data_IF_133498467351
#
_entry.id   IF_133498467351
#
_cell.length_a   1.000
_cell.length_b   1.000
_cell.length_c   1.000
_cell.angle_alpha   90.00
_cell.angle_beta   90.00
_cell.angle_gamma   90.00
#
_symmetry.space_group_name_H-M   'P 1'
#
loop_
_entity.id
_entity.type
_entity.pdbx_description
1 polymer ?
#
# COMPACT_ATOMS: atom_id res chain seq x y z
N UNK A 1 37.04 57.45 15.59
CA UNK A 1 36.94 56.11 14.68
C UNK A 1 37.48 54.87 15.78
N UNK A 2 37.61 55.28 16.89
CA UNK A 2 38.00 53.84 17.82
C UNK A 2 36.94 53.04 18.74
N UNK A 3 35.85 53.41 18.56
CA UNK A 3 34.23 52.78 19.27
C UNK A 3 34.57 51.61 18.57
N UNK A 4 34.63 51.31 17.15
CA UNK A 4 34.16 49.88 16.98
C UNK A 4 35.77 48.84 17.15
N UNK A 5 36.38 49.10 16.62
CA UNK A 5 37.76 48.57 17.09
C UNK A 5 37.69 47.82 18.53
N UNK A 6 37.26 48.97 20.31
CA UNK A 6 37.29 48.24 21.54
C UNK A 6 35.83 47.17 21.41
N UNK A 7 34.45 47.55 20.50
CA UNK A 7 33.93 46.45 20.69
C UNK A 7 33.98 45.23 20.01
N UNK A 8 34.77 45.32 18.89
CA UNK A 8 35.22 43.77 18.51
C UNK A 8 36.29 43.46 19.11
N UNK A 9 37.30 43.60 19.58
CA UNK A 9 37.68 43.04 20.91
C UNK A 9 37.39 42.62 21.72
N UNK A 10 36.42 43.04 22.17
CA UNK A 10 35.50 42.92 23.11
C UNK A 10 34.66 41.44 22.94
N UNK A 11 34.13 41.55 21.64
CA UNK A 11 33.65 40.65 21.28
C UNK A 11 34.44 38.69 21.06
N UNK A 12 35.64 39.73 20.37
CA UNK A 12 37.03 38.28 20.78
C UNK A 12 37.28 37.88 22.00
N UNK A 13 37.56 38.69 23.00
CA UNK A 13 37.60 38.03 24.25
C UNK A 13 36.55 37.91 25.06
N UNK A 14 35.55 37.56 24.51
CA UNK A 14 34.02 36.94 25.46
C UNK A 14 34.33 35.26 25.53
N UNK A 15 34.05 35.13 26.35
CA UNK A 15 34.02 33.28 26.61
C UNK A 15 33.15 33.01 25.67
N UNK A 16 31.45 33.75 25.83
CA UNK A 16 30.67 33.47 25.58
C UNK A 16 30.59 33.61 24.01
N UNK A 17 31.34 33.73 23.17
CA UNK A 17 31.25 34.17 21.64
C UNK A 17 32.45 32.71 21.32
N UNK A 18 32.76 31.76 21.90
CA UNK A 18 33.60 30.63 21.79
C UNK A 18 32.10 29.81 21.49
N UNK A 19 30.84 29.34 22.78
CA UNK A 19 29.80 29.12 23.11
C UNK A 19 28.84 29.37 21.83
N UNK A 20 28.68 30.14 21.68
CA UNK A 20 27.98 30.95 20.18
C UNK A 20 28.57 30.17 19.22
N UNK A 21 30.18 30.13 18.64
CA UNK A 21 30.59 29.47 17.31
C UNK A 21 30.66 28.02 17.96
N UNK A 22 30.59 27.23 18.86
CA UNK A 22 30.55 25.72 18.70
C UNK A 22 28.48 25.63 17.89
N UNK A 23 28.20 26.04 18.91
CA UNK A 23 26.79 25.69 18.74
C UNK A 23 25.88 26.53 17.13
N UNK A 24 26.82 27.27 16.65
CA UNK A 24 26.35 27.67 15.26
C UNK A 24 27.22 26.85 14.05
N UNK A 25 27.75 26.04 14.76
CA UNK A 25 28.53 24.70 13.87
C UNK A 25 27.25 23.11 14.07
N UNK A 26 27.41 23.14 15.90
CA UNK A 26 26.69 22.18 15.52
C UNK A 26 24.79 22.18 15.14
N UNK A 27 24.48 23.27 15.34
CA UNK A 27 22.74 23.72 14.84
C UNK A 27 22.27 22.71 13.88
N UNK A 28 22.87 23.40 12.47
CA UNK A 28 22.77 22.80 11.30
C UNK A 28 22.55 21.50 11.18
N UNK A 29 23.05 20.50 12.21
CA UNK A 29 23.23 19.09 12.20
C UNK A 29 22.46 18.35 12.68
N UNK A 30 22.37 19.31 14.08
CA UNK A 30 20.71 18.59 14.65
C UNK A 30 19.82 19.25 14.33
N UNK A 31 19.33 20.24 13.36
CA UNK A 31 17.91 20.56 12.86
C UNK A 31 18.09 19.91 11.52
N UNK A 32 18.83 19.25 10.91
CA UNK A 32 18.86 18.22 9.49
C UNK A 32 18.24 16.87 10.38
N UNK A 33 18.67 16.39 11.77
CA UNK A 33 18.29 15.23 11.70
C UNK A 33 17.18 15.27 12.69
N UNK A 34 16.66 16.67 12.86
CA UNK A 34 15.36 16.97 14.02
C UNK A 34 14.40 16.59 12.46
N UNK A 35 14.38 17.28 11.85
CA UNK A 35 13.37 17.16 10.37
C UNK A 35 13.46 15.75 9.61
N UNK A 36 14.36 15.57 9.55
CA UNK A 36 14.65 14.42 9.00
C UNK A 36 13.68 13.13 9.66
N UNK A 37 14.27 13.21 10.70
CA UNK A 37 13.09 12.02 11.81
C UNK A 37 11.78 12.30 11.89
N UNK A 38 11.75 13.48 11.89
CA UNK A 38 10.21 14.21 11.90
C UNK A 38 9.50 13.11 10.56
N UNK A 39 9.91 13.99 9.20
CA UNK A 39 9.49 13.33 7.98
C UNK A 39 9.81 11.96 8.11
N UNK A 40 10.78 11.29 8.41
CA UNK A 40 11.01 9.64 8.59
C UNK A 40 9.80 8.86 9.27
N UNK A 41 9.43 9.56 10.15
CA UNK A 41 8.22 9.27 11.18
C UNK A 41 7.15 9.16 10.79
N UNK A 42 6.43 10.67 10.05
CA UNK A 42 5.23 10.41 8.95
C UNK A 42 5.15 9.18 8.02
N UNK A 43 6.40 9.13 7.04
CA UNK A 43 6.56 8.14 6.20
C UNK A 43 5.84 6.96 6.69
N UNK A 44 7.14 6.72 7.68
CA UNK A 44 6.55 5.02 8.19
C UNK A 44 5.13 4.83 9.07
N UNK A 45 5.14 6.15 9.26
CA UNK A 45 3.23 6.15 10.18
C UNK A 45 1.94 5.90 8.57
N UNK A 46 2.40 6.67 7.68
CA UNK A 46 1.68 6.42 6.41
C UNK A 46 2.20 5.01 5.65
N UNK A 47 3.36 4.41 5.65
CA UNK A 47 3.40 3.07 5.13
C UNK A 47 2.46 2.08 6.11
N UNK A 48 2.09 2.48 7.41
CA UNK A 48 1.67 1.29 8.17
C UNK A 48 0.64 1.48 7.70
N UNK A 49 -0.31 2.36 7.46
CA UNK A 49 -1.79 2.80 6.92
C UNK A 49 -1.95 2.11 5.73
N UNK A 50 -0.72 1.92 4.83
CA UNK A 50 -0.83 1.49 3.37
C UNK A 50 -1.04 -0.33 3.51
N UNK A 51 -0.03 -0.18 4.20
CA UNK A 51 -0.22 -1.83 4.13
C UNK A 51 -1.42 -2.63 5.50
N UNK A 52 -2.21 -1.68 6.44
CA UNK A 52 -3.66 -1.73 6.70
C UNK A 52 -4.86 -1.50 5.47
N UNK A 53 -4.45 -0.92 4.86
CA UNK A 53 -5.28 -0.94 3.74
C UNK A 53 -5.17 -1.95 2.88
N UNK A 54 -4.26 -2.19 2.45
CA UNK A 54 -3.63 -3.71 1.16
C UNK A 54 -4.79 -4.89 1.80
N UNK A 55 -4.35 -5.27 3.36
CA UNK A 55 -4.85 -5.96 4.02
C UNK A 55 -6.20 -6.10 4.16
N UNK A 56 -6.43 -5.04 4.54
CA UNK A 56 -8.20 -4.66 4.64
C UNK A 56 -9.04 -4.99 3.47
N UNK A 57 -8.78 -4.51 2.37
CA UNK A 57 -9.19 -4.42 0.90
C UNK A 57 -9.36 -6.47 0.37
N UNK A 58 -7.99 -7.20 0.62
CA UNK A 58 -8.09 -8.14 0.12
C UNK A 58 -9.01 -9.07 0.88
N UNK A 59 -8.75 -8.44 2.42
CA UNK A 59 -9.67 -9.21 3.75
C UNK A 59 -10.89 -9.23 2.84
N UNK A 60 -11.81 -7.63 2.88
CA UNK A 60 -13.23 -7.62 2.75
C UNK A 60 -13.11 -8.46 1.18
N UNK A 61 -12.91 -8.56 0.15
CA UNK A 61 -12.96 -9.48 -1.33
C UNK A 61 -12.46 -10.78 -1.04
N UNK A 62 -11.66 -11.00 -0.25
CA UNK A 62 -11.91 -12.44 0.04
C UNK A 62 -12.68 -13.33 1.17
N UNK A 63 -13.41 -12.38 1.24
CA UNK A 63 -14.82 -12.94 2.32
C UNK A 63 -15.81 -13.41 1.78
N UNK A 64 -16.25 -12.52 0.31
CA UNK A 64 -16.93 -13.04 -0.88
C UNK A 64 -16.98 -13.93 -1.83
N UNK A 65 -18.04 -14.40 -1.85
CA UNK A 65 -18.09 -16.05 -2.80
C UNK A 65 -17.52 -15.41 -4.50
N UNK A 66 -18.66 -14.00 -4.41
CA UNK A 66 -18.98 -13.36 -5.55
C UNK A 66 -18.91 -11.77 -5.18
N UNK A 67 -18.11 -10.94 -6.41
CA UNK A 67 -18.25 -9.40 -6.23
C UNK A 67 -18.95 -8.75 -7.33
N UNK A 68 -19.63 -8.44 -6.77
CA UNK A 68 -20.83 -7.34 -8.53
C UNK A 68 -19.64 -5.92 -8.16
N UNK A 69 -20.12 -5.08 -9.70
CA UNK A 69 -19.24 -3.66 -9.51
C UNK A 69 -19.87 -2.74 -8.65
N UNK A 70 -20.84 -2.90 -7.55
CA UNK A 70 -21.44 -1.88 -7.04
C UNK A 70 -20.57 -2.18 -5.85
N UNK A 71 -20.47 -3.49 -5.38
CA UNK A 71 -19.97 -3.90 -4.48
C UNK A 71 -18.00 -3.88 -4.39
N UNK A 72 -17.80 -3.80 -5.29
CA UNK A 72 -16.08 -3.73 -5.60
C UNK A 72 -16.25 -1.97 -5.29
N UNK A 73 -16.62 -1.28 -6.03
CA UNK A 73 -16.65 -0.02 -5.41
C UNK A 73 -16.69 0.76 -4.27
N UNK A 74 -17.89 -0.24 -3.66
CA UNK A 74 -17.83 0.15 -2.06
C UNK A 74 -16.98 -0.77 -1.62
N UNK A 75 -16.30 -1.48 -1.56
CA UNK A 75 -14.79 -2.21 -1.00
C UNK A 75 -14.19 -1.07 -1.35
N UNK A 76 -13.57 -0.74 -2.56
CA UNK A 76 -12.35 -0.02 -2.95
C UNK A 76 -12.28 1.16 -2.46
N UNK A 77 -13.64 2.02 -2.68
CA UNK A 77 -14.40 3.38 -2.29
C UNK A 77 -14.10 3.40 -0.59
N UNK A 78 -14.34 2.35 0.57
CA UNK A 78 -13.95 2.35 1.83
C UNK A 78 -12.61 2.29 2.18
N UNK A 79 -11.50 1.81 0.98
CA UNK A 79 -9.65 1.80 1.49
C UNK A 79 -9.55 3.99 1.55
N UNK A 80 -10.31 4.63 1.71
CA UNK A 80 -10.14 5.86 1.95
C UNK A 80 -10.44 6.20 3.30
N UNK A 81 -11.31 5.31 4.20
CA UNK A 81 -11.38 5.24 5.55
C UNK A 81 -10.26 5.01 6.71
N UNK A 82 -9.73 4.11 5.95
CA UNK A 82 -8.72 2.80 6.02
C UNK A 82 -7.09 3.80 6.39
N UNK A 83 -7.06 4.67 5.08
CA UNK A 83 -6.24 5.85 5.23
C UNK A 83 -6.04 6.93 5.86
N UNK A 84 -7.46 7.20 6.69
CA UNK A 84 -7.70 8.50 7.12
C UNK A 84 -6.22 7.76 8.41
N UNK A 85 -6.16 9.46 8.80
CA UNK A 85 -6.07 10.95 7.91
C UNK A 85 -6.02 11.65 6.86
N UNK A 86 -4.86 10.71 6.38
CA UNK A 86 -4.28 10.63 4.85
C UNK A 86 -4.80 11.29 3.68
N UNK A 87 -4.85 12.24 3.11
CA UNK A 87 -5.29 12.83 1.80
C UNK A 87 -5.37 11.98 0.85
N UNK A 88 -6.13 11.39 -0.12
CA UNK A 88 -6.08 10.57 -1.31
C UNK A 88 -6.29 11.47 -2.32
N UNK A 89 -6.38 12.78 -2.30
CA UNK A 89 -5.52 13.57 -3.55
C UNK A 89 -5.08 14.74 -3.18
N UNK A 90 -4.25 14.97 -3.66
CA UNK A 90 -3.57 16.43 -3.67
C UNK A 90 -4.27 17.94 -3.98
N UNK A 91 -3.65 18.66 -3.90
CA UNK A 91 -4.60 20.46 -3.61
C UNK A 91 -4.61 20.48 -5.10
N UNK A 92 -4.49 19.95 -6.25
CA UNK A 92 -4.44 19.88 -7.39
C UNK A 92 -5.62 19.16 -7.84
N UNK A 93 -6.22 18.26 -7.51
CA UNK A 93 -7.16 17.03 -7.45
C UNK A 93 -6.26 16.01 -8.14
N UNK A 94 -5.03 15.47 -7.82
CA UNK A 94 -4.37 14.58 -8.56
C UNK A 94 -4.53 13.73 -7.18
N UNK A 95 -4.55 12.34 -8.01
CA UNK A 95 -4.76 11.33 -7.23
C UNK A 95 -2.93 11.03 -6.13
N UNK A 96 -3.18 10.66 -5.08
CA UNK A 96 -1.99 10.38 -4.00
C UNK A 96 -2.08 8.64 -3.79
N UNK A 97 -2.99 8.43 -3.79
CA UNK A 97 -3.50 6.85 -3.56
C UNK A 97 -4.03 6.08 -5.28
N UNK A 98 -3.17 4.76 -5.39
CA UNK A 98 -3.61 4.03 -6.04
C UNK A 98 -4.09 2.64 -4.94
N UNK A 99 -5.26 1.88 -5.12
CA UNK A 99 -5.31 0.63 -4.70
C UNK A 99 -5.88 -0.22 -5.42
N UNK A 100 -5.38 -1.53 -5.84
CA UNK A 100 -5.21 -2.45 -6.84
C UNK A 100 -5.70 -3.56 -5.81
N UNK A 101 -7.18 -4.67 -6.57
CA UNK A 101 -7.27 -5.94 -6.02
C UNK A 101 -7.30 -6.83 -7.54
N UNK A 102 -6.73 -7.90 -7.03
CA UNK A 102 -6.71 -8.57 -8.37
C UNK A 102 -6.56 -9.99 -8.07
N UNK A 103 -7.33 -10.76 -8.52
CA UNK A 103 -7.20 -12.33 -8.00
C UNK A 103 -5.88 -13.24 -9.23
N UNK A 104 -5.08 -13.86 -8.64
CA UNK A 104 -4.18 -14.74 -9.02
C UNK A 104 -4.04 -15.95 -8.73
N UNK A 105 -3.97 -16.73 -9.75
CA UNK A 105 -3.88 -18.30 -10.06
C UNK A 105 -3.08 -18.62 -10.86
N UNK A 106 -2.69 -20.01 -9.88
CA UNK A 106 -1.46 -20.77 -10.31
C UNK A 106 -1.84 -22.06 -11.26
N UNK A 107 -1.46 -22.28 -12.66
CA UNK A 107 -1.74 -23.34 -13.01
C UNK A 107 -0.78 -24.72 -12.34
N UNK A 108 -1.17 -25.87 -13.11
CA UNK A 108 -0.51 -27.04 -12.84
C UNK A 108 0.92 -27.27 -12.75
N UNK A 109 1.56 -26.12 -12.75
CA UNK A 109 2.81 -26.05 -13.13
C UNK A 109 3.38 -25.16 -11.82
N UNK A 110 2.18 -24.27 -11.55
CA UNK A 110 2.54 -23.44 -10.50
C UNK A 110 2.55 -22.03 -10.95
N UNK A 111 2.42 -21.22 -12.26
CA UNK A 111 2.39 -20.91 -12.94
C UNK A 111 1.73 -19.30 -12.26
N UNK A 112 1.57 -18.74 -11.93
CA UNK A 112 0.93 -17.40 -11.34
C UNK A 112 0.28 -16.56 -12.66
N UNK A 113 -0.60 -16.22 -12.79
CA UNK A 113 -1.34 -15.40 -13.82
C UNK A 113 -2.95 -14.60 -13.09
N UNK A 114 -2.71 -13.51 -13.51
CA UNK A 114 -4.13 -12.20 -13.12
C UNK A 114 -5.07 -13.13 -13.90
N UNK A 115 -6.32 -13.25 -12.92
CA UNK A 115 -7.37 -13.91 -13.80
C UNK A 115 -8.62 -12.40 -13.87
N UNK A 116 -8.46 -11.47 -12.75
CA UNK A 116 -8.86 -10.30 -13.17
C UNK A 116 -8.74 -8.90 -12.10
N UNK A 117 -8.72 -7.94 -12.43
CA UNK A 117 -8.11 -6.64 -11.48
C UNK A 117 -8.82 -5.46 -11.41
N UNK A 118 -9.26 -5.01 -10.32
CA UNK A 118 -9.42 -3.66 -10.37
C UNK A 118 -8.80 -2.52 -9.27
N UNK A 119 -8.44 -1.61 -10.38
CA UNK A 119 -7.99 -0.49 -9.28
C UNK A 119 -8.62 0.89 -9.07
N UNK A 120 -8.44 1.25 -7.90
CA UNK A 120 -8.83 2.52 -7.42
C UNK A 120 -8.31 3.50 -7.22
N UNK A 121 -8.19 5.11 -7.55
CA UNK A 121 -7.07 6.10 -7.50
C UNK A 121 -7.78 7.05 -6.53
N UNK A 122 -8.43 6.45 -5.50
CA UNK A 122 -9.15 7.74 -4.63
C UNK A 122 -10.32 8.12 -4.35
N UNK A 123 -10.49 8.37 -6.22
CA UNK A 123 -12.23 8.51 -6.52
C UNK A 123 -13.11 7.43 -7.43
N UNK A 124 -12.51 7.23 -8.56
CA UNK A 124 -13.14 6.64 -9.90
C UNK A 124 -12.08 4.73 -9.84
N UNK A 125 -13.19 3.79 -10.19
CA UNK A 125 -12.74 2.53 -10.20
C UNK A 125 -12.09 2.17 -11.17
N UNK A 126 -11.46 1.64 -11.91
CA UNK A 126 -10.80 1.59 -13.41
C UNK A 126 -10.32 0.02 -13.25
N UNK A 127 -10.14 -0.56 -14.40
CA UNK A 127 -9.29 -1.75 -14.48
C UNK A 127 -8.14 -1.80 -14.21
N UNK A 128 -7.46 -2.35 -13.22
CA UNK A 128 -6.07 -2.96 -12.83
C UNK A 128 -5.31 -3.66 -13.87
N UNK A 129 -4.59 -4.27 -13.51
CA UNK A 129 -3.60 -5.34 -14.14
C UNK A 129 -4.27 -6.17 -15.21
N UNK A 130 -3.60 -6.24 -16.30
CA UNK A 130 -4.33 -6.69 -17.39
C UNK A 130 -4.46 -8.55 -17.47
N UNK A 131 -5.23 -8.99 -17.85
CA UNK A 131 -5.79 -10.31 -18.05
C UNK A 131 -4.96 -11.33 -18.34
N UNK A 132 -4.61 -12.24 -17.96
CA UNK A 132 -3.36 -13.54 -18.41
C UNK A 132 -1.77 -12.51 -17.74
N UNK A 133 -1.96 -11.67 -17.46
CA UNK A 133 -0.76 -10.83 -16.80
C UNK A 133 0.40 -12.20 -15.54
N UNK A 134 1.10 -12.57 -16.22
CA UNK A 134 2.21 -13.30 -15.59
C UNK A 134 2.76 -12.90 -14.39
N UNK A 135 2.44 -13.42 -12.97
CA UNK A 135 3.20 -12.76 -11.66
C UNK A 135 3.86 -13.55 -11.09
N UNK A 136 5.03 -13.24 -10.60
CA UNK A 136 5.94 -13.70 -9.71
C UNK A 136 5.85 -13.53 -8.49
N UNK A 137 5.47 -14.86 -7.68
CA UNK A 137 4.76 -15.15 -6.22
C UNK A 137 5.93 -15.18 -5.41
N UNK A 138 5.91 -14.47 -3.91
CA UNK A 138 6.99 -14.63 -3.51
C UNK A 138 7.46 -16.19 -2.89
N UNK A 139 8.33 -16.65 -2.44
CA UNK A 139 9.29 -17.84 -2.26
C UNK A 139 7.94 -18.32 -0.89
N UNK A 140 7.57 -18.27 -0.22
CA UNK A 140 6.52 -19.13 0.50
C UNK A 140 5.19 -19.09 0.14
N UNK A 141 4.84 -18.45 -1.04
CA UNK A 141 3.36 -18.93 -1.61
C UNK A 141 4.45 -20.06 -2.75
N UNK A 142 5.30 -20.14 -3.33
CA UNK A 142 5.66 -21.04 -4.41
C UNK A 142 5.85 -22.67 -3.86
N UNK A 143 5.75 -23.48 -4.40
CA UNK A 143 5.82 -25.09 -4.39
C UNK A 143 4.98 -25.66 -5.10
N UNK A 144 4.41 -27.01 -5.20
CA UNK A 144 3.78 -27.91 -5.64
C UNK A 144 2.67 -28.02 -4.58
N UNK A 145 2.35 -27.71 -3.44
CA UNK A 145 1.18 -27.35 -2.77
C UNK A 145 0.22 -26.01 -2.90
N UNK A 146 0.87 -25.30 -3.68
CA UNK A 146 -0.05 -24.21 -4.27
C UNK A 146 -0.04 -24.38 -5.75
N UNK A 147 0.25 -25.47 -6.49
CA UNK A 147 -0.20 -25.12 -7.60
C UNK A 147 -1.66 -25.72 -7.62
N UNK A 148 -2.29 -24.84 -8.62
CA UNK A 148 -3.87 -24.86 -8.68
C UNK A 148 -4.65 -24.18 -8.04
N UNK A 149 -3.84 -23.14 -8.06
CA UNK A 149 -4.75 -22.34 -6.28
C UNK A 149 -4.77 -20.65 -6.59
N UNK A 150 -5.78 -20.24 -6.25
CA UNK A 150 -5.99 -18.61 -6.47
C UNK A 150 -5.71 -17.94 -5.02
N UNK A 151 -5.16 -16.75 -5.40
CA UNK A 151 -4.97 -16.12 -4.09
C UNK A 151 -5.24 -14.54 -4.75
N UNK A 152 -6.11 -13.48 -3.50
CA UNK A 152 -6.83 -12.59 -4.21
C UNK A 152 -5.23 -11.42 -3.29
N UNK A 153 -4.70 -10.66 -4.12
CA UNK A 153 -3.97 -9.69 -4.04
C UNK A 153 -4.40 -8.34 -3.80
N UNK A 154 -4.23 -7.64 -2.70
CA UNK A 154 -4.49 -6.49 -2.25
C UNK A 154 -2.84 -5.76 -2.53
N UNK A 155 -2.89 -4.70 -3.33
CA UNK A 155 -2.10 -3.62 -4.08
C UNK A 155 -2.28 -2.18 -3.15
N UNK A 156 -1.36 -1.59 -2.61
CA UNK A 156 -1.42 0.05 -2.22
C UNK A 156 -0.74 0.58 -2.27
N UNK A 157 -0.18 1.66 -3.39
CA UNK A 157 0.62 2.71 -3.51
C UNK A 157 0.03 4.04 -3.38
N UNK A 158 1.23 4.50 -2.01
CA UNK A 158 0.72 6.16 -1.79
C UNK A 158 1.92 6.87 -2.38
N UNK A 159 1.50 8.06 -2.54
CA UNK A 159 2.75 9.15 -3.10
C UNK A 159 2.52 9.95 -1.90
N UNK A 160 3.73 9.74 -1.20
CA UNK A 160 4.14 10.63 -0.06
C UNK A 160 5.00 11.37 -0.80
N UNK A 161 4.53 13.24 -0.21
CA UNK A 161 5.89 14.24 -0.67
C UNK A 161 6.18 15.07 0.91
N UNK A 162 7.19 15.05 1.49
CA UNK A 162 7.54 15.70 2.64
C UNK A 162 7.26 16.90 2.93
N UNK A 163 6.80 17.02 3.98
CA UNK A 163 6.38 18.94 4.29
C UNK A 163 7.49 19.54 4.07
N UNK A 164 8.88 19.08 4.58
CA UNK A 164 9.82 19.60 4.47
C UNK A 164 10.93 19.06 4.24
N UNK A 165 11.99 20.18 3.43
CA UNK A 165 13.03 19.32 2.96
C UNK A 165 13.10 18.36 1.33
N UNK A 166 11.29 18.77 0.85
CA UNK A 166 11.03 17.70 -0.25
C UNK A 166 11.71 18.44 -1.51
N UNK A 167 12.24 19.37 -1.84
CA UNK A 167 13.01 20.15 -2.41
C UNK A 167 14.99 19.08 -2.65
N UNK A 168 14.96 18.62 -1.76
CA UNK A 168 16.53 17.55 -1.83
C UNK A 168 16.28 15.90 -1.45
N UNK A 169 14.76 15.84 -0.67
CA UNK A 169 14.12 14.21 -0.80
C UNK A 169 13.57 13.88 -1.35
N UNK A 170 13.14 14.59 -2.33
CA UNK A 170 11.35 14.37 -3.52
C UNK A 170 10.76 13.96 -3.15
N UNK A 171 9.47 12.95 -4.08
CA UNK A 171 8.44 12.62 -3.75
C UNK A 171 8.63 11.53 -3.32
N UNK A 172 8.26 10.77 -2.40
CA UNK A 172 8.68 9.10 -2.18
C UNK A 172 7.48 7.98 -2.45
N UNK A 173 7.07 7.18 -3.29
CA UNK A 173 6.28 6.21 -3.35
C UNK A 173 6.17 5.25 -2.56
N UNK A 174 5.61 5.30 -1.72
CA UNK A 174 5.35 3.93 -0.36
C UNK A 174 4.27 3.14 -0.92
N UNK A 175 4.86 2.02 -0.85
CA UNK A 175 3.79 0.71 -1.50
C UNK A 175 4.02 -0.65 -0.68
N UNK A 176 2.91 -0.89 -0.64
CA UNK A 176 2.51 -2.52 -0.31
C UNK A 176 1.39 -3.25 -0.81
N UNK A 177 2.04 -5.13 -0.82
CA UNK A 177 1.21 -6.01 -1.24
C UNK A 177 1.25 -7.27 -0.50
N UNK A 178 -0.26 -7.63 -0.84
CA UNK A 178 -0.64 -8.99 0.39
C UNK A 178 -1.21 -9.85 -0.61
N UNK A 179 -1.21 -10.60 -0.34
CA UNK A 179 -1.77 -12.34 -1.04
C UNK A 179 -2.31 -12.97 0.16
N UNK A 180 -3.42 -13.05 0.25
CA UNK A 180 -4.53 -13.70 1.02
C UNK A 180 -5.18 -14.88 0.05
N UNK A 181 -5.20 -16.29 0.78
CA UNK A 181 -6.51 -16.89 0.06
C UNK A 181 -7.83 -16.69 0.37
N UNK A 182 -8.52 -16.81 -0.69
CA UNK A 182 -10.08 -16.64 -0.82
C UNK A 182 -10.72 -17.33 0.84
N UNK A 183 -11.38 -16.89 1.52
CA UNK A 183 -11.82 -16.61 2.70
C UNK A 183 -13.21 -18.42 2.70
N UNK A 184 -13.65 -17.38 1.56
CA UNK A 184 -14.72 -18.59 0.54
C UNK A 184 -14.95 -18.21 -0.13
N UNK A 185 -15.31 -19.86 -1.00
CA UNK A 185 -15.26 -19.80 -2.63
C UNK A 185 -16.45 -20.54 -2.58
N UNK A 186 -16.71 -20.60 -4.13
CA UNK A 186 -17.80 -21.09 -4.41
C UNK A 186 -17.08 -22.23 -5.72
N UNK A 187 -17.72 -23.70 -5.55
CA UNK A 187 -17.28 -24.16 -6.80
C UNK A 187 -18.32 -24.13 -7.74
N UNK A 188 -17.26 -23.69 -8.65
CA UNK A 188 -17.73 -22.99 -10.26
C UNK A 188 -18.89 -24.18 -11.36
N UNK A 189 -20.05 -23.49 -12.09
CA UNK A 189 -20.75 -24.34 -12.59
C UNK A 189 -20.06 -25.03 -13.26
N UNK A 190 -20.98 -26.33 -13.31
CA UNK A 190 -20.72 -27.42 -14.26
C UNK A 190 -19.41 -27.65 -15.45
N UNK A 191 -19.37 -26.35 -16.11
CA UNK A 191 -18.54 -26.38 -17.28
C UNK A 191 -16.91 -25.54 -17.56
N UNK A 192 -17.01 -24.96 -16.14
CA UNK A 192 -15.03 -24.84 -16.14
C UNK A 192 -14.04 -25.73 -15.64
N UNK A 193 -13.15 -26.08 -16.80
CA UNK A 193 -11.82 -26.57 -16.43
C UNK A 193 -11.02 -26.29 -15.20
N UNK A 194 -10.88 -27.37 -14.73
CA UNK A 194 -9.72 -27.45 -13.74
C UNK A 194 -8.24 -26.07 -13.86
N UNK A 195 -7.91 -25.18 -12.71
CA UNK A 195 -8.22 -25.61 -11.49
C UNK A 195 -9.01 -23.91 -10.95
N UNK A 196 -9.86 -24.49 -10.39
CA UNK A 196 -10.84 -23.05 -9.56
C UNK A 196 -11.37 -23.14 -8.30
N UNK A 197 -10.56 -21.75 -8.00
CA UNK A 197 -10.68 -20.85 -6.25
C UNK A 197 -11.15 -19.78 -6.48
N UNK A 198 -12.59 -19.29 -5.77
CA UNK A 198 -13.39 -17.96 -6.65
C UNK A 198 -13.35 -16.76 -5.74
N UNK A 199 -13.44 -15.31 -6.67
CA UNK A 199 -13.86 -14.39 -6.53
C UNK A 199 -14.42 -13.61 -7.64
N UNK A 200 -15.38 -14.77 -8.47
CA UNK A 200 -15.75 -14.04 -9.79
C UNK A 200 -17.05 -12.63 -9.69
N UNK A 201 -16.99 -11.87 -10.72
CA UNK A 201 -18.00 -10.93 -10.92
C UNK A 201 -19.24 -11.94 -11.44
N UNK A 202 -20.55 -11.73 -11.28
CA UNK A 202 -21.43 -12.75 -11.11
C UNK A 202 -21.94 -13.53 -11.69
N UNK A 203 -22.20 -15.28 -11.04
CA UNK A 203 -22.11 -16.40 -11.55
C UNK A 203 -23.09 -17.62 -10.64
N UNK A 204 -23.90 -18.25 -11.47
CA UNK A 204 -25.35 -18.24 -10.58
C UNK A 204 -25.28 -19.59 -9.86
N UNK A 205 -24.40 -20.07 -9.15
CA UNK A 205 -24.31 -21.11 -8.17
C UNK A 205 -23.57 -20.51 -7.07
N UNK A 206 -23.82 -20.58 -5.56
CA UNK A 206 -23.50 -20.15 -4.08
C UNK A 206 -23.43 -21.55 -3.73
N UNK A 207 -22.35 -21.40 -3.14
CA UNK A 207 -22.05 -22.79 -1.69
C UNK A 207 -21.92 -21.80 -0.34
N UNK A 208 -21.81 -22.28 0.72
CA UNK A 208 -21.76 -21.27 1.98
C UNK A 208 -20.27 -21.50 2.43
N UNK A 209 -19.86 -20.20 2.92
CA UNK A 209 -18.36 -20.35 2.81
C UNK A 209 -18.23 -21.29 4.54
N UNK A 210 -19.01 -21.43 5.58
CA UNK A 210 -18.51 -22.93 6.38
C UNK A 210 -18.51 -23.99 6.08
N UNK A 211 -18.94 -24.57 4.60
CA UNK A 211 -18.33 -25.62 4.15
C UNK A 211 -17.08 -25.89 3.47
N UNK A 212 -16.46 -24.70 3.21
CA UNK A 212 -15.33 -24.44 2.79
C UNK A 212 -14.12 -24.85 3.71
N UNK A 213 -14.23 -24.15 4.66
CA UNK A 213 -13.29 -23.86 5.88
C UNK A 213 -13.29 -25.04 6.35
N UNK A 214 -14.24 -26.25 6.70
CA UNK A 214 -14.44 -27.50 7.27
C UNK A 214 -14.04 -28.37 6.74
N UNK A 215 -14.28 -28.56 5.50
CA UNK A 215 -14.79 -29.82 4.97
C UNK A 215 -13.42 -29.97 3.60
N UNK A 216 -13.31 -28.46 3.01
CA UNK A 216 -12.38 -28.52 1.65
C UNK A 216 -13.08 -29.10 0.50
N UNK A 217 -14.28 -29.54 0.59
CA UNK A 217 -15.39 -29.56 -0.02
C UNK A 217 -17.11 -28.41 0.37
N UNK A 218 -17.22 -28.69 -1.26
CA UNK A 218 -18.88 -27.93 -1.07
C UNK A 218 -19.84 -29.21 -1.36
#
# INVERSE_FOLDING_TARGET
MTSLAWRVRQLWMDTDAVAATEFAIVVPFMLVLYVGGVELGNGMSINVKVSETAHTVADLVSQNTQVTASQMQGILGASTATLAPYPVADKAGHSLVTVTVSEVATDATGKATVQWSQSFNGTTVSTGRPLGQVMTLPPALTGTSNNNVSFILGEVSYVYTPNLGYTISGTVTLQDSYYLFPRCSTNSPSNSSFPYYDVKFPSSATCSCVQHIKQKIC
#
